data_IF_832918059469
#
_entry.id   IF_832918059469
#
_cell.length_a   1.000
_cell.length_b   1.000
_cell.length_c   1.000
_cell.angle_alpha   90.00
_cell.angle_beta   90.00
_cell.angle_gamma   90.00
#
_symmetry.space_group_name_H-M   'P 1'
#
loop_
_entity.id
_entity.type
_entity.pdbx_description
1 polymer ?
#
# COMPACT_ATOMS: atom_id res chain seq x y z
N UNK A 1 -16.07 6.43 13.16
CA UNK A 1 -14.37 7.23 12.48
C UNK A 1 -13.53 6.39 12.37
N UNK A 2 -13.83 5.16 10.88
CA UNK A 2 -13.17 3.88 10.77
C UNK A 2 -12.04 4.61 9.75
N UNK A 3 -10.45 4.13 10.73
CA UNK A 3 -9.28 4.50 9.87
C UNK A 3 -8.70 3.28 8.76
N UNK A 4 -8.29 3.37 7.78
CA UNK A 4 -7.53 2.17 7.50
C UNK A 4 -5.86 2.81 7.44
N UNK A 5 -5.18 2.28 7.80
CA UNK A 5 -4.18 2.50 7.90
C UNK A 5 -3.30 1.64 6.48
N UNK A 6 -3.17 2.04 5.61
CA UNK A 6 -2.89 1.14 4.27
C UNK A 6 -1.16 1.34 4.22
N UNK A 7 -0.88 0.03 3.66
CA UNK A 7 0.23 0.03 3.15
C UNK A 7 -0.02 -0.47 1.79
N UNK A 8 0.59 0.03 0.79
CA UNK A 8 0.18 -0.40 -0.74
C UNK A 8 1.42 -0.89 -1.20
N UNK A 9 0.24 -2.20 -2.48
CA UNK A 9 0.94 -3.08 -2.79
C UNK A 9 2.47 -2.78 -3.40
N UNK A 10 3.21 -2.43 -3.11
CA UNK A 10 4.63 -1.64 -3.62
C UNK A 10 5.18 -2.88 -4.20
N UNK A 11 5.49 -3.68 -3.35
CA UNK A 11 6.82 -5.39 -4.20
C UNK A 11 5.31 -6.10 -4.92
N UNK A 12 4.08 -5.83 -4.83
CA UNK A 12 3.09 -6.52 -5.37
C UNK A 12 2.79 -5.95 -7.26
N UNK A 13 3.05 -4.88 -7.11
CA UNK A 13 3.43 -4.20 -8.69
C UNK A 13 4.76 -4.05 -9.28
N UNK A 14 5.45 -5.04 -8.59
CA UNK A 14 6.55 -5.72 -9.12
C UNK A 14 6.91 -7.13 -9.48
N UNK A 15 5.64 -7.95 -9.00
CA UNK A 15 5.84 -9.27 -9.24
C UNK A 15 6.39 -9.67 -8.13
N UNK A 16 6.62 -9.29 -6.86
CA UNK A 16 6.87 -9.70 -5.78
C UNK A 16 5.84 -9.66 -4.19
N UNK A 17 6.34 -9.78 -3.14
CA UNK A 17 5.28 -9.58 -2.31
C UNK A 17 6.12 -8.86 -0.88
N UNK A 18 5.70 -7.89 0.22
CA UNK A 18 6.09 -7.96 1.33
C UNK A 18 5.05 -8.32 2.95
N UNK A 19 5.24 -9.48 2.63
CA UNK A 19 4.21 -10.29 4.07
C UNK A 19 4.89 -9.77 5.35
N UNK A 20 5.73 -9.02 5.90
CA UNK A 20 5.86 -8.67 6.89
C UNK A 20 5.29 -7.60 7.88
N UNK A 21 5.24 -7.11 8.59
CA UNK A 21 4.17 -6.02 9.11
C UNK A 21 4.66 -4.80 8.88
N UNK A 22 3.67 -3.94 8.68
CA UNK A 22 4.64 -2.14 8.22
C UNK A 22 4.41 -1.66 9.54
N UNK A 23 5.48 -1.33 10.27
CA UNK A 23 6.20 -1.14 11.19
C UNK A 23 5.76 0.72 11.41
N UNK A 24 5.55 1.11 10.66
CA UNK A 24 5.04 3.04 11.00
C UNK A 24 3.75 2.51 11.09
N UNK A 25 2.85 1.99 10.28
CA UNK A 25 1.94 1.94 10.60
C UNK A 25 1.41 1.03 11.80
N UNK A 26 2.17 -0.10 12.38
CA UNK A 26 1.58 -0.42 13.48
C UNK A 26 1.71 0.48 14.65
N UNK A 27 2.49 1.52 14.44
CA UNK A 27 3.30 2.50 15.44
C UNK A 27 1.76 3.70 15.47
N UNK A 28 1.35 4.31 14.29
CA UNK A 28 0.33 4.63 14.22
C UNK A 28 -0.96 3.95 14.41
N UNK A 29 -1.52 2.70 14.58
CA UNK A 29 -2.49 2.07 15.32
C UNK A 29 -2.25 2.21 16.60
N UNK A 30 -1.11 1.96 17.51
CA UNK A 30 -1.12 2.47 18.59
C UNK A 30 -1.86 3.52 19.00
N UNK A 31 -1.20 4.54 18.66
CA UNK A 31 -2.03 6.04 18.92
C UNK A 31 -3.57 6.21 18.52
N UNK A 32 -3.91 5.60 17.39
CA UNK A 32 -5.18 5.13 17.27
C UNK A 32 -6.04 4.72 18.14
N UNK A 33 -5.26 3.79 19.04
CA UNK A 33 -6.18 2.75 19.69
C UNK A 33 -6.44 3.29 21.05
N UNK A 34 -5.14 4.35 21.67
CA UNK A 34 -5.07 4.85 22.49
C UNK A 34 -6.13 5.96 22.85
N UNK A 35 -6.45 6.51 21.39
CA UNK A 35 -7.04 7.96 21.20
C UNK A 35 -8.87 6.94 21.34
N UNK A 36 -9.10 5.77 21.13
CA UNK A 36 -10.30 5.27 20.85
C UNK A 36 -10.86 5.05 19.91
N UNK A 37 -10.24 5.21 18.47
CA UNK A 37 -10.80 5.50 17.07
C UNK A 37 -10.21 4.12 16.55
N UNK A 38 -11.95 3.57 15.82
CA UNK A 38 -11.93 2.62 15.46
C UNK A 38 -10.86 2.25 13.97
N UNK A 39 -10.46 1.53 13.88
CA UNK A 39 -8.89 1.39 13.04
C UNK A 39 -8.78 -0.13 12.36
N UNK A 40 -7.92 -0.35 11.40
CA UNK A 40 -7.66 -1.59 11.07
C UNK A 40 -6.18 -1.36 10.20
N UNK A 41 -5.22 -2.20 10.78
CA UNK A 41 -4.14 -2.43 9.36
C UNK A 41 -3.86 -2.76 8.06
N UNK A 42 -3.78 -2.57 6.95
CA UNK A 42 -4.15 -3.50 5.68
C UNK A 42 -2.61 -3.37 5.30
N UNK A 43 -2.07 -4.26 4.81
CA UNK A 43 -1.11 -4.78 4.13
C UNK A 43 -1.47 -5.04 2.56
N UNK A 44 -1.56 -4.20 1.42
CA UNK A 44 -1.91 -4.50 0.17
C UNK A 44 -0.38 -5.32 -0.58
N UNK A 45 0.86 -5.52 0.13
CA UNK A 45 1.76 -6.66 -0.41
C UNK A 45 1.68 -7.94 0.34
N UNK A 46 0.70 -8.12 1.17
CA UNK A 46 0.44 -9.07 1.59
C UNK A 46 0.29 -10.29 0.79
N UNK A 47 0.49 -11.35 0.38
CA UNK A 47 0.16 -12.49 -0.20
C UNK A 47 -0.17 -14.02 0.30
N UNK A 48 0.94 -13.96 1.14
CA UNK A 48 1.05 -15.56 2.02
C UNK A 48 2.20 -16.09 2.19
N UNK A 49 2.78 -16.20 0.83
CA UNK A 49 3.86 -16.58 -0.24
C UNK A 49 4.82 -16.65 0.63
N UNK A 50 5.70 -18.08 0.80
CA UNK A 50 6.90 -17.90 1.32
C UNK A 50 7.97 -17.71 0.03
N UNK A 51 7.72 -17.96 -0.40
CA UNK A 51 8.58 -17.55 -1.96
C UNK A 51 9.05 -16.51 -2.28
N UNK A 52 10.62 -16.61 -2.37
CA UNK A 52 10.97 -14.77 -2.01
C UNK A 52 11.75 -14.61 -3.67
N UNK A 53 10.70 -13.27 -4.18
CA UNK A 53 11.74 -13.06 -5.35
C UNK A 53 13.02 -12.34 -4.91
N UNK A 54 14.44 -12.88 -5.78
CA UNK A 54 15.59 -12.22 -5.89
C UNK A 54 15.64 -10.96 -6.65
N UNK A 55 16.15 -10.00 -5.57
CA UNK A 55 16.72 -8.74 -6.13
C UNK A 55 16.93 -8.56 -7.56
N UNK A 56 17.57 -9.71 -8.33
CA UNK A 56 18.24 -9.87 -9.74
C UNK A 56 17.14 -9.57 -10.54
N UNK A 57 16.21 -10.66 -10.22
CA UNK A 57 14.51 -10.42 -10.85
C UNK A 57 14.03 -9.66 -10.87
N UNK A 58 13.73 -8.73 -9.37
CA UNK A 58 13.09 -7.67 -9.19
C UNK A 58 13.73 -6.56 -10.65
N UNK A 59 14.84 -6.36 -10.36
CA UNK A 59 15.74 -5.42 -10.96
C UNK A 59 15.37 -5.90 -12.62
N UNK A 60 15.67 -7.12 -13.22
CA UNK A 60 15.10 -7.79 -14.52
C UNK A 60 13.73 -7.42 -14.80
N UNK A 61 12.70 -7.26 -14.02
CA UNK A 61 11.23 -7.19 -14.44
C UNK A 61 10.79 -5.46 -13.82
N UNK A 62 12.42 -4.54 -13.77
CA UNK A 62 11.55 -3.19 -13.49
C UNK A 62 10.27 -2.25 -14.31
N UNK A 63 10.62 -2.91 -15.73
CA UNK A 63 9.64 -2.91 -16.43
C UNK A 63 8.06 -2.72 -15.27
N UNK A 64 8.00 -3.47 -14.88
CA UNK A 64 6.69 -3.76 -14.13
C UNK A 64 6.57 -2.54 -13.20
N UNK A 65 7.53 -1.84 -12.93
CA UNK A 65 7.40 -1.31 -11.13
C UNK A 65 7.50 0.15 -12.44
N UNK A 66 7.88 0.62 -13.38
CA UNK A 66 8.10 1.72 -14.37
C UNK A 66 6.26 1.92 -14.61
N UNK A 67 5.76 0.60 -15.14
CA UNK A 67 4.26 0.48 -15.46
C UNK A 67 3.38 0.73 -14.35
N UNK A 68 3.45 0.20 -13.11
CA UNK A 68 2.98 0.93 -12.10
C UNK A 68 2.77 2.28 -11.84
N UNK A 69 4.34 2.93 -11.73
CA UNK A 69 4.54 4.24 -11.96
C UNK A 69 3.73 5.33 -12.52
N UNK A 70 3.40 4.56 -14.02
CA UNK A 70 2.39 5.04 -14.94
C UNK A 70 0.88 4.95 -14.85
N UNK A 71 0.51 3.82 -13.65
CA UNK A 71 -1.17 3.62 -13.41
C UNK A 71 -0.97 2.57 -13.85
N UNK A 72 -0.53 2.10 -14.66
CA UNK A 72 -0.85 0.56 -15.27
C UNK A 72 -0.92 -0.58 -14.36
N UNK A 73 -1.04 -0.63 -13.09
CA UNK A 73 -1.07 -2.35 -12.43
C UNK A 73 -2.35 -2.61 -11.96
N UNK A 74 -2.53 -4.01 -12.38
CA UNK A 74 -3.65 -4.18 -12.03
C UNK A 74 -3.97 -4.51 -10.58
N UNK A 75 -2.74 -4.47 -9.45
CA UNK A 75 -3.00 -4.07 -8.17
C UNK A 75 -3.75 -3.15 -7.77
N UNK A 76 -3.91 -2.20 -7.95
CA UNK A 76 -4.22 -0.66 -7.84
C UNK A 76 -6.02 -1.16 -8.06
N UNK A 77 -6.78 -1.57 -8.49
CA UNK A 77 -8.06 -1.93 -8.90
C UNK A 77 -8.18 -3.21 -7.56
N UNK A 78 -7.31 -4.26 -7.39
CA UNK A 78 -7.28 -5.20 -5.88
C UNK A 78 -6.95 -4.52 -4.91
N UNK A 79 -6.21 -3.66 -4.85
CA UNK A 79 -6.32 -2.85 -3.38
C UNK A 79 -7.09 -2.06 -3.07
N UNK A 80 -7.90 -1.07 -3.86
CA UNK A 80 -8.93 -0.01 -3.63
C UNK A 80 -10.46 -1.13 -3.57
N UNK A 81 -10.52 -2.38 -3.73
CA UNK A 81 -11.78 -2.92 -3.14
C UNK A 81 -11.37 -3.43 -1.98
N UNK A 82 -9.98 -4.25 -1.77
CA UNK A 82 -9.98 -4.70 -0.26
C UNK A 82 -9.91 -3.55 0.41
N UNK A 83 -9.84 -2.06 0.36
CA UNK A 83 -10.21 -0.82 1.16
C UNK A 83 -11.67 -0.37 1.19
N UNK A 84 -12.50 -0.69 0.38
CA UNK A 84 -13.42 -0.20 0.05
C UNK A 84 -14.23 -1.60 1.24
N UNK A 85 -14.31 -2.53 1.08
CA UNK A 85 -14.38 -3.71 2.25
C UNK A 85 -15.30 -3.02 3.74
N UNK A 86 -14.11 -2.09 4.24
CA UNK A 86 -13.90 -1.64 5.21
C UNK A 86 -15.09 -0.81 5.48
N UNK A 87 -15.35 -0.24 4.84
CA UNK A 87 -16.45 0.86 4.70
C UNK A 87 -15.21 2.49 5.21
N UNK A 88 -14.44 3.05 4.62
CA UNK A 88 -13.39 3.47 5.35
C UNK A 88 -13.72 5.27 5.11
N UNK A 89 -13.75 5.37 6.57
CA UNK A 89 -14.25 7.51 6.21
C UNK A 89 -12.90 8.08 6.44
N UNK A 90 -11.78 7.38 6.47
CA UNK A 90 -10.39 7.89 6.19
C UNK A 90 -9.37 7.38 5.95
N UNK A 91 -8.42 7.07 4.78
CA UNK A 91 -7.23 5.85 4.40
C UNK A 91 -5.93 6.98 4.79
N UNK A 92 -5.08 6.42 5.83
CA UNK A 92 -4.26 6.80 5.68
C UNK A 92 -3.11 6.28 4.97
N UNK A 93 -2.67 6.28 4.45
CA UNK A 93 -1.66 5.65 3.15
C UNK A 93 0.21 6.13 3.05
N UNK A 94 0.65 5.16 3.55
CA UNK A 94 2.07 5.20 3.25
C UNK A 94 2.78 5.49 2.04
N UNK A 95 3.60 6.32 2.52
CA UNK A 95 4.57 6.86 1.06
C UNK A 95 5.18 6.02 0.79
N UNK A 96 5.54 4.66 1.28
CA UNK A 96 6.97 3.85 0.51
C UNK A 96 6.73 3.05 2.00
N UNK A 97 7.58 1.55 1.82
CA UNK A 97 7.97 0.71 2.22
C UNK A 97 9.08 1.26 3.09
N UNK A 98 9.71 0.32 4.14
CA UNK A 98 10.86 0.58 5.50
C UNK A 98 11.78 -0.10 4.77
N UNK A 99 11.54 -0.78 3.57
CA UNK A 99 13.01 -1.85 3.20
C UNK A 99 13.27 -1.44 1.71
N UNK A 100 12.60 -0.46 1.32
CA UNK A 100 13.50 0.34 -0.28
C UNK A 100 13.38 1.34 -0.15
N UNK A 101 14.49 1.99 -1.08
CA UNK A 101 14.23 3.46 -1.17
C UNK A 101 12.90 3.64 -1.90
N UNK A 102 12.23 4.58 -1.02
CA UNK A 102 10.55 4.65 -1.58
C UNK A 102 10.49 5.97 -2.74
N UNK A 103 11.22 6.72 -2.58
CA UNK A 103 11.40 7.30 -3.68
C UNK A 103 12.17 6.88 -4.62
N UNK A 104 12.96 6.15 -5.11
CA UNK A 104 14.19 5.56 -6.00
C UNK A 104 13.53 4.80 -6.82
N UNK A 105 12.13 4.25 -6.13
CA UNK A 105 11.11 3.63 -6.92
C UNK A 105 9.97 3.52 -6.77
N UNK A 106 10.10 5.07 -6.59
CA UNK A 106 8.71 5.41 -7.38
C UNK A 106 7.15 4.65 -6.26
N UNK A 107 7.25 4.72 -5.04
CA UNK A 107 6.35 4.21 -3.85
C UNK A 107 5.27 5.26 -3.73
N UNK A 108 5.79 6.69 -3.50
CA UNK A 108 4.54 7.97 -3.76
C UNK A 108 4.05 8.00 -4.79
N UNK A 109 4.37 7.86 -6.16
CA UNK A 109 3.02 7.59 -7.58
C UNK A 109 2.53 6.50 -7.03
N UNK A 110 2.91 5.12 -6.97
CA UNK A 110 1.39 3.72 -6.81
C UNK A 110 1.08 5.02 -5.40
N UNK A 111 1.31 5.15 -4.46
CA UNK A 111 0.41 6.11 -3.38
C UNK A 111 -0.51 7.21 -3.56
N UNK A 112 0.03 7.78 -4.61
CA UNK A 112 -0.89 8.42 -5.54
C UNK A 112 -1.31 8.24 -6.64
N UNK A 113 -1.35 7.25 -6.81
CA UNK A 113 -2.66 6.44 -7.92
C UNK A 113 -3.48 5.93 -6.63
N UNK A 114 -3.08 5.06 -5.62
CA UNK A 114 -4.38 4.68 -4.98
C UNK A 114 -5.37 5.77 -4.30
N UNK A 115 -4.24 6.59 -3.87
CA UNK A 115 -5.01 8.19 -3.48
C UNK A 115 -6.06 8.46 -4.52
N UNK A 116 -5.50 8.70 -5.75
CA UNK A 116 -6.50 9.30 -6.79
C UNK A 116 -8.16 8.72 -6.82
N UNK A 117 -7.48 6.83 -6.92
CA UNK A 117 -8.75 6.37 -6.79
C UNK A 117 -9.91 6.08 -6.18
N UNK A 118 -9.29 6.35 -4.47
CA UNK A 118 -10.02 6.54 -3.32
C UNK A 118 -10.92 7.87 -3.50
N UNK A 119 -10.23 8.71 -3.20
CA UNK A 119 -10.89 9.99 -3.52
C UNK A 119 -12.12 10.38 -4.45
N UNK A 120 -11.62 9.52 -5.86
CA UNK A 120 -12.45 9.63 -7.04
C UNK A 120 -14.05 8.47 -6.56
N UNK A 121 -14.40 8.20 -5.39
CA UNK A 121 -14.71 6.96 -5.11
C UNK A 121 -15.60 8.01 -3.22
N UNK A 122 -14.91 9.12 -3.45
CA UNK A 122 -15.43 9.61 -1.97
C UNK A 122 -14.83 9.94 -0.82
N UNK A 123 -13.96 8.78 -1.15
CA UNK A 123 -13.09 8.49 0.16
C UNK A 123 -11.77 9.23 0.74
N UNK A 124 -12.05 9.86 1.97
CA UNK A 124 -11.01 10.74 1.73
C UNK A 124 -9.28 9.87 2.28
N UNK A 125 -8.24 10.76 1.81
CA UNK A 125 -6.85 10.62 2.15
C UNK A 125 -6.22 11.14 2.47
N UNK A 126 -5.21 10.40 3.20
CA UNK A 126 -3.85 11.34 4.06
C UNK A 126 -2.76 10.58 3.80
N UNK A 127 -1.81 11.33 3.45
CA UNK A 127 -0.35 10.49 3.38
C UNK A 127 -0.03 10.71 1.97
#
# INVERSE_FOLDING_TARGET
MKVVLLQPPFFKCAGSHNDRAPLELCYASRFLEEAEIDHVVVNADYTGSKTHVPWRELFENSGLWESACDGESPEFGQCVEMILQFDPEIVVIAAGDSCIPTKDFGSPYIAAYISSMLRAKGVKTIG
#
